data_IF_067797777479
#
_entry.id   IF_067797777479
#
_cell.length_a   1.000
_cell.length_b   1.000
_cell.length_c   1.000
_cell.angle_alpha   90.00
_cell.angle_beta   90.00
_cell.angle_gamma   90.00
#
_symmetry.space_group_name_H-M   'P 1'
#
loop_
_entity.id
_entity.type
_entity.pdbx_description
1 polymer ?
#
# COMPACT_ATOMS: atom_id res chain seq x y z
N UNK A 1 22.19 -2.66 12.72
CA UNK A 1 21.98 -1.49 13.36
C UNK A 1 20.30 -1.20 12.93
N UNK A 2 19.76 -1.00 13.80
CA UNK A 2 18.41 -0.56 13.83
C UNK A 2 18.38 0.72 13.92
N UNK A 3 16.86 1.42 13.86
CA UNK A 3 17.24 3.38 14.10
C UNK A 3 17.69 3.79 15.48
N UNK A 4 16.40 2.64 16.56
CA UNK A 4 17.00 3.35 17.87
C UNK A 4 18.42 2.72 18.09
N UNK A 5 18.98 2.34 17.60
CA UNK A 5 20.32 1.94 18.24
C UNK A 5 21.76 2.88 17.61
N UNK A 6 21.12 3.30 16.11
CA UNK A 6 22.18 4.43 15.49
C UNK A 6 22.22 5.82 16.41
N UNK A 7 20.65 6.02 16.85
CA UNK A 7 20.43 7.63 17.42
C UNK A 7 20.44 7.23 19.16
N UNK A 8 20.81 6.22 19.74
CA UNK A 8 21.01 5.97 20.99
C UNK A 8 19.61 5.91 22.10
N UNK A 9 18.52 5.48 21.44
CA UNK A 9 17.23 5.54 21.77
C UNK A 9 17.02 4.48 22.59
N UNK A 10 16.87 4.45 24.10
CA UNK A 10 16.32 2.58 24.66
C UNK A 10 15.48 2.48 24.55
N UNK A 11 14.85 1.84 23.56
CA UNK A 11 13.40 1.05 23.35
C UNK A 11 13.27 0.13 24.74
N UNK A 12 11.89 -0.33 25.43
CA UNK A 12 11.23 -0.90 26.01
C UNK A 12 10.50 -1.94 25.70
N UNK A 13 10.25 -1.42 24.84
CA UNK A 13 9.11 -2.43 23.75
C UNK A 13 7.91 -2.54 23.82
N UNK A 14 7.48 -1.54 24.51
CA UNK A 14 5.60 -0.89 24.10
C UNK A 14 5.71 0.17 22.99
N UNK A 15 6.53 0.52 22.62
CA UNK A 15 6.63 1.99 21.44
C UNK A 15 5.71 0.98 20.80
N UNK A 16 4.83 2.69 19.49
CA UNK A 16 4.04 2.18 18.85
C UNK A 16 4.53 2.18 17.36
N UNK A 17 5.93 3.00 17.79
CA UNK A 17 6.41 3.10 15.79
C UNK A 17 7.41 1.53 15.34
N UNK A 18 7.16 1.45 14.41
CA UNK A 18 8.30 0.08 14.11
C UNK A 18 9.89 1.09 13.76
N UNK A 19 11.45 0.43 14.43
CA UNK A 19 12.23 0.10 14.75
C UNK A 19 12.94 -0.08 13.16
N UNK A 20 13.20 0.70 12.39
CA UNK A 20 13.81 -0.14 10.73
C UNK A 20 15.10 -0.41 11.01
N UNK A 21 15.56 -1.44 10.50
CA UNK A 21 16.63 -2.18 9.97
C UNK A 21 16.94 -1.13 8.82
N UNK A 22 17.82 -0.21 9.60
CA UNK A 22 18.74 0.44 8.17
C UNK A 22 19.27 0.75 7.05
N UNK A 23 20.22 -0.54 7.20
CA UNK A 23 20.85 -1.13 5.97
C UNK A 23 20.29 -2.02 5.53
N UNK A 24 19.16 -2.87 5.25
CA UNK A 24 18.30 -3.57 4.55
C UNK A 24 16.81 -3.06 4.94
N UNK A 25 15.91 -3.64 3.61
CA UNK A 25 14.34 -3.43 4.08
C UNK A 25 14.10 -4.91 4.81
N UNK A 26 13.11 -4.46 5.59
CA UNK A 26 12.09 -5.41 5.96
C UNK A 26 11.09 -6.00 5.32
N UNK A 27 10.99 -7.17 5.36
CA UNK A 27 9.61 -7.82 4.37
C UNK A 27 8.43 -7.80 5.07
N UNK A 28 8.10 -6.15 5.38
CA UNK A 28 6.99 -5.93 5.64
C UNK A 28 6.16 -5.13 4.90
N UNK A 29 4.98 -4.71 5.13
CA UNK A 29 4.24 -4.03 4.46
C UNK A 29 3.30 -2.91 5.29
N UNK A 30 2.80 -1.80 4.49
CA UNK A 30 2.12 -1.39 4.93
C UNK A 30 0.61 -1.60 4.51
N UNK A 31 -0.19 -1.86 5.34
CA UNK A 31 -1.53 -2.39 5.14
C UNK A 31 -2.57 -1.01 5.00
N UNK A 32 -3.11 -1.10 3.83
CA UNK A 32 -4.04 0.37 3.61
C UNK A 32 -5.05 0.08 5.05
N UNK A 33 -6.01 -1.33 4.98
CA UNK A 33 -6.83 -1.29 5.86
C UNK A 33 -6.68 -1.16 7.40
N UNK A 34 -5.55 -1.34 7.79
CA UNK A 34 -4.96 -1.17 8.88
C UNK A 34 -4.91 0.19 9.28
N UNK A 35 -4.49 0.80 8.42
CA UNK A 35 -4.22 2.23 8.51
C UNK A 35 -6.00 3.12 9.02
N UNK A 36 -6.76 2.26 8.27
CA UNK A 36 -8.04 2.78 8.29
C UNK A 36 -8.37 2.55 9.77
N UNK A 37 -8.21 1.85 10.43
CA UNK A 37 -8.50 1.30 11.96
C UNK A 37 -7.64 2.47 12.90
N UNK A 38 -6.93 2.89 12.56
CA UNK A 38 -6.13 3.68 13.33
C UNK A 38 -7.04 4.29 14.60
N UNK A 39 -6.38 5.00 15.44
CA UNK A 39 -7.17 5.82 16.47
C UNK A 39 -6.35 7.32 16.55
N UNK A 40 -5.41 7.50 15.63
CA UNK A 40 -4.88 8.32 15.66
C UNK A 40 -5.08 9.57 14.81
N UNK A 41 -5.28 10.67 15.57
CA UNK A 41 -6.21 11.56 14.77
C UNK A 41 -5.15 12.34 13.69
N UNK A 42 -3.87 12.07 13.40
CA UNK A 42 -3.31 11.90 11.97
C UNK A 42 -3.59 11.40 11.13
N UNK A 43 -3.69 10.59 11.46
CA UNK A 43 -4.70 9.85 10.26
C UNK A 43 -6.18 9.15 9.79
N UNK A 44 -6.92 10.06 10.64
CA UNK A 44 -8.50 9.70 10.88
C UNK A 44 -8.96 9.99 9.83
N UNK A 45 -7.96 10.60 8.48
CA UNK A 45 -9.10 10.96 7.08
C UNK A 45 -8.13 9.71 5.83
N UNK A 46 -6.83 9.07 6.53
CA UNK A 46 -6.67 8.22 5.28
C UNK A 46 -7.31 7.74 4.16
N UNK A 47 -8.37 6.75 4.98
CA UNK A 47 -9.00 5.83 3.93
C UNK A 47 -10.00 6.98 2.78
N UNK A 48 -10.26 8.08 2.97
CA UNK A 48 -11.21 8.98 2.56
C UNK A 48 -10.65 9.92 1.55
N UNK A 49 -9.02 9.97 1.84
CA UNK A 49 -8.09 10.29 0.96
C UNK A 49 -7.91 9.46 -0.12
N UNK A 50 -7.55 8.50 0.17
CA UNK A 50 -6.91 7.23 -0.22
C UNK A 50 -8.06 6.89 -1.67
N UNK A 51 -9.14 6.58 -1.31
CA UNK A 51 -10.30 6.29 -1.98
C UNK A 51 -10.45 7.66 -2.99
N UNK A 52 -10.38 8.83 -2.34
CA UNK A 52 -11.01 9.92 -3.30
C UNK A 52 -9.51 10.06 -4.87
N UNK A 53 -8.74 9.84 -4.29
CA UNK A 53 -7.58 9.69 -5.39
C UNK A 53 -7.60 8.53 -6.02
N UNK A 54 -8.12 7.84 -6.30
CA UNK A 54 -8.36 6.46 -6.76
C UNK A 54 -9.64 7.03 -7.70
N UNK A 55 -11.29 7.60 -6.98
CA UNK A 55 -11.91 7.52 -7.74
C UNK A 55 -11.98 8.96 -8.97
N UNK A 56 -10.95 10.05 -8.45
CA UNK A 56 -10.89 10.44 -9.35
C UNK A 56 -9.72 9.98 -10.83
N UNK A 57 -8.85 9.24 -10.13
CA UNK A 57 -7.95 8.59 -11.42
C UNK A 57 -9.28 7.36 -12.37
N UNK A 58 -10.09 6.88 -11.54
CA UNK A 58 -11.57 5.94 -12.37
C UNK A 58 -12.34 6.90 -13.11
N UNK A 59 -12.70 8.39 -12.91
CA UNK A 59 -13.46 8.95 -13.77
C UNK A 59 -12.93 10.01 -14.82
N UNK A 60 -11.52 9.76 -14.81
CA UNK A 60 -10.41 10.24 -15.80
C UNK A 60 -10.34 9.30 -16.64
N UNK A 61 -10.22 8.27 -16.60
CA UNK A 61 -10.31 7.08 -17.39
C UNK A 61 -11.50 6.75 -18.18
N UNK A 62 -12.74 6.56 -17.13
CA UNK A 62 -13.96 6.52 -17.72
C UNK A 62 -14.27 7.86 -18.70
N UNK A 63 -14.34 8.67 -18.08
CA UNK A 63 -14.05 10.15 -19.45
C UNK A 63 -14.05 10.31 -20.78
N UNK A 64 -12.57 9.48 -20.49
CA UNK A 64 -11.63 9.47 -21.49
C UNK A 64 -12.55 8.18 -22.89
N UNK A 65 -13.36 7.19 -22.63
CA UNK A 65 -13.56 5.90 -23.29
C UNK A 65 -12.71 5.36 -23.47
N UNK A 66 -11.55 4.90 -22.62
CA UNK A 66 -10.13 3.94 -22.70
C UNK A 66 -9.30 4.88 -23.95
N UNK A 67 -9.87 5.86 -24.90
CA UNK A 67 -8.85 6.23 -25.74
C UNK A 67 -7.35 7.30 -24.44
N UNK A 68 -6.58 6.39 -25.19
CA UNK A 68 -5.05 6.36 -24.59
C UNK A 68 -4.33 7.62 -25.26
N UNK A 69 -5.10 8.64 -26.11
CA UNK A 69 -4.28 9.74 -26.47
C UNK A 69 -5.30 10.63 -25.82
N UNK A 70 -6.28 10.53 -25.36
CA UNK A 70 -7.27 11.74 -25.01
C UNK A 70 -6.46 12.03 -23.67
N UNK A 71 -6.70 13.47 -23.42
CA UNK A 71 -6.27 14.34 -21.81
C UNK A 71 -6.09 14.02 -20.45
N UNK A 72 -7.59 13.21 -20.57
CA UNK A 72 -7.93 12.45 -19.15
C UNK A 72 -7.30 11.68 -19.18
N UNK A 73 -6.75 10.20 -19.96
CA UNK A 73 -6.12 9.21 -19.76
C UNK A 73 -4.86 9.59 -19.53
N UNK A 74 -4.14 10.36 -20.10
CA UNK A 74 -2.57 10.91 -19.72
C UNK A 74 -2.82 11.22 -18.59
N UNK A 75 -3.50 12.10 -18.15
CA UNK A 75 -3.78 12.84 -16.89
C UNK A 75 -3.64 11.85 -15.64
N UNK A 76 -4.61 10.86 -16.05
CA UNK A 76 -5.00 9.91 -15.51
C UNK A 76 -3.20 9.02 -14.51
N UNK A 77 -2.86 8.59 -16.10
CA UNK A 77 -1.46 7.96 -16.23
C UNK A 77 -0.22 9.13 -15.33
N UNK A 78 -0.88 9.67 -15.26
CA UNK A 78 0.47 10.98 -14.40
C UNK A 78 0.02 11.25 -12.82
N UNK A 79 -0.85 10.73 -12.74
CA UNK A 79 -1.90 10.62 -11.62
C UNK A 79 -1.20 9.29 -10.63
N UNK A 80 -1.61 8.33 -11.64
CA UNK A 80 -1.12 7.14 -10.98
C UNK A 80 0.42 6.58 -11.18
N UNK A 81 1.15 7.48 -11.16
CA UNK A 81 3.02 7.85 -10.91
C UNK A 81 3.44 8.13 -10.29
N UNK A 82 3.05 7.06 -9.51
CA UNK A 82 3.82 7.55 -7.93
C UNK A 82 4.80 7.62 -7.79
N UNK A 83 5.55 8.53 -6.67
CA UNK A 83 7.26 8.67 -6.66
C UNK A 83 7.47 7.78 -6.09
N UNK A 84 9.10 6.99 -5.53
CA UNK A 84 9.70 5.88 -4.90
C UNK A 84 9.80 6.28 -3.38
N UNK A 85 9.23 5.56 -3.04
CA UNK A 85 9.68 5.58 -1.09
C UNK A 85 10.75 5.00 -0.35
N UNK A 86 11.89 5.42 -0.65
CA UNK A 86 13.18 4.66 -0.42
C UNK A 86 13.34 4.94 0.90
N UNK A 87 12.69 5.73 1.52
CA UNK A 87 12.89 6.27 2.91
C UNK A 87 12.08 4.98 4.54
N UNK A 88 11.42 4.06 3.70
CA UNK A 88 10.40 3.25 4.56
C UNK A 88 11.65 2.18 5.00
N UNK A 89 12.54 1.47 4.35
CA UNK A 89 13.29 0.27 4.69
C UNK A 89 12.26 -0.51 4.93
N UNK A 90 11.43 -0.88 4.23
CA UNK A 90 10.31 -1.89 4.23
C UNK A 90 10.49 -2.65 2.92
N UNK A 91 9.89 -3.62 2.57
CA UNK A 91 9.60 -4.71 1.40
C UNK A 91 10.47 -5.54 1.19
N UNK A 92 10.89 -5.94 -0.19
CA UNK A 92 11.45 -7.16 -0.65
C UNK A 92 13.04 -6.72 -0.69
N UNK A 93 13.79 -7.30 0.37
CA UNK A 93 15.25 -6.64 0.61
C UNK A 93 15.78 -8.15 -0.20
N UNK A 94 16.18 -7.89 -2.10
CA UNK A 94 16.88 -8.71 -2.60
C UNK A 94 17.19 -8.19 -3.79
N UNK A 95 18.39 -7.28 -4.43
CA UNK A 95 18.77 -7.13 -5.83
C UNK A 95 17.79 -6.38 -6.78
N UNK A 96 16.30 -6.24 -6.13
CA UNK A 96 15.53 -5.44 -7.16
C UNK A 96 16.25 -4.06 -6.80
N UNK A 97 16.87 -3.18 -7.97
CA UNK A 97 17.04 -1.41 -7.78
C UNK A 97 15.63 -1.52 -7.87
N UNK A 98 14.79 -1.14 -7.13
CA UNK A 98 13.74 -0.64 -6.41
C UNK A 98 13.18 -0.37 -8.07
N UNK A 99 11.99 -1.04 -8.31
CA UNK A 99 11.20 -1.24 -9.50
C UNK A 99 10.05 0.12 -9.02
N UNK A 100 10.16 0.87 -9.07
CA UNK A 100 9.45 1.71 -9.00
C UNK A 100 8.32 1.76 -9.47
N UNK A 101 7.08 2.29 -8.98
CA UNK A 101 6.22 2.42 -10.10
C UNK A 101 6.12 3.51 -11.13
N UNK A 102 7.33 3.74 -11.71
CA UNK A 102 8.00 3.96 -12.61
C UNK A 102 7.04 3.97 -14.22
N UNK A 103 7.23 5.06 -15.18
CA UNK A 103 6.24 5.47 -16.23
C UNK A 103 5.85 4.19 -16.80
N UNK A 104 6.40 2.79 -16.89
CA UNK A 104 5.70 1.62 -17.49
C UNK A 104 4.63 1.11 -16.48
N UNK A 105 4.65 1.05 -15.48
CA UNK A 105 3.85 0.58 -14.43
C UNK A 105 2.47 1.55 -14.14
N UNK A 106 2.98 3.04 -14.17
CA UNK A 106 1.70 4.07 -14.33
C UNK A 106 1.15 3.33 -15.50
N UNK A 107 1.31 3.23 -16.65
CA UNK A 107 0.94 2.99 -18.08
C UNK A 107 0.17 1.40 -17.46
N UNK A 108 0.35 0.36 -16.90
CA UNK A 108 0.17 -0.63 -16.42
C UNK A 108 -0.94 -0.52 -15.95
N UNK A 109 -1.08 0.07 -14.82
CA UNK A 109 -2.24 0.13 -13.89
C UNK A 109 -3.13 0.83 -14.07
N UNK A 110 -2.90 2.04 -15.14
CA UNK A 110 -3.70 3.21 -15.69
C UNK A 110 -4.77 1.61 -17.02
N UNK A 111 -4.14 0.51 -17.66
CA UNK A 111 -4.77 -0.49 -18.31
C UNK A 111 -5.74 -1.00 -17.89
N UNK A 112 -4.93 -1.50 -16.42
CA UNK A 112 -5.64 -2.18 -15.70
C UNK A 112 -7.13 -1.44 -15.28
N UNK A 113 -7.58 -0.68 -14.53
CA UNK A 113 -8.29 0.10 -14.59
C UNK A 113 -9.15 0.82 -15.36
N UNK A 114 -8.34 0.86 -16.82
CA UNK A 114 -9.45 0.91 -17.81
C UNK A 114 -10.19 -0.34 -18.01
N UNK A 115 -9.51 -1.62 -18.04
CA UNK A 115 -10.22 -3.17 -18.27
C UNK A 115 -10.87 -3.15 -17.67
N UNK A 116 -10.97 -3.44 -16.28
CA UNK A 116 -11.97 -2.82 -15.10
C UNK A 116 -13.70 -2.38 -15.17
N UNK A 117 -13.00 -0.97 -15.63
CA UNK A 117 -14.05 -0.09 -15.96
C UNK A 117 -15.19 -0.42 -17.30
N UNK A 118 -14.36 -0.87 -18.09
CA UNK A 118 -14.59 -1.70 -19.65
C UNK A 118 -15.98 -2.62 -18.99
N UNK A 119 -15.36 -3.29 -18.18
CA UNK A 119 -16.11 -4.53 -17.54
C UNK A 119 -17.50 -4.13 -16.24
N UNK A 120 -17.48 -3.06 -16.22
CA UNK A 120 -19.04 -2.39 -15.51
C UNK A 120 -18.31 -1.90 -13.81
N UNK A 121 -17.53 -2.51 -13.61
CA UNK A 121 -16.72 -1.94 -12.24
C UNK A 121 -16.33 -0.64 -12.51
N UNK A 122 -17.14 0.39 -11.89
CA UNK A 122 -17.09 1.67 -12.00
C UNK A 122 -16.52 2.17 -10.58
N UNK A 123 -16.65 2.11 -9.93
CA UNK A 123 -16.10 2.17 -8.29
C UNK A 123 -15.57 1.05 -7.63
N UNK A 124 -14.63 1.12 -6.47
CA UNK A 124 -14.47 0.14 -5.73
C UNK A 124 -14.61 0.64 -4.49
N UNK A 125 -14.87 -0.38 -3.36
CA UNK A 125 -15.60 -0.60 -2.44
C UNK A 125 -14.22 0.14 -0.93
N UNK A 126 -12.95 -0.94 -1.59
CA UNK A 126 -11.90 -0.33 -0.77
C UNK A 126 -10.50 -0.61 -1.87
N UNK A 127 -9.61 -0.08 -1.53
CA UNK A 127 -8.53 0.22 -2.18
C UNK A 127 -7.57 -1.01 -2.82
N UNK A 128 -7.71 -1.44 -2.03
CA UNK A 128 -6.66 -3.01 -1.93
C UNK A 128 -7.92 -4.15 -3.05
N UNK A 129 -8.57 -3.81 -3.29
CA UNK A 129 -9.44 -4.50 -4.09
C UNK A 129 -8.72 -4.98 -5.43
N UNK A 130 -7.81 -3.75 -5.73
CA UNK A 130 -6.85 -3.59 -6.79
C UNK A 130 -6.09 -4.50 -7.20
N UNK A 131 -5.66 -5.46 -5.62
CA UNK A 131 -4.60 -6.67 -5.55
C UNK A 131 -5.07 -7.74 -5.92
N UNK A 132 -6.60 -7.87 -5.85
CA UNK A 132 -7.50 -9.04 -6.67
C UNK A 132 -7.99 -8.58 -8.12
N UNK A 133 -8.37 -7.44 -8.29
CA UNK A 133 -8.54 -7.00 -9.84
C UNK A 133 -7.48 -6.71 -10.80
N UNK A 134 -6.48 -6.39 -10.23
CA UNK A 134 -5.23 -6.08 -11.32
C UNK A 134 -4.18 -6.85 -11.53
N UNK A 135 -3.70 -7.37 -12.46
CA UNK A 135 -2.64 -8.45 -12.73
C UNK A 135 -1.35 -7.56 -11.75
N UNK A 136 -0.44 -7.83 -11.29
CA UNK A 136 1.19 -7.58 -11.53
C UNK A 136 0.88 -6.54 -9.65
N UNK A 137 0.13 -6.12 -9.49
CA UNK A 137 -0.61 -5.55 -7.86
C UNK A 137 -0.48 -6.19 -6.82
N UNK A 138 1.20 -6.22 -6.32
CA UNK A 138 1.01 -6.80 -5.26
C UNK A 138 0.84 -6.80 -3.84
N UNK A 139 1.25 -6.79 -2.44
CA UNK A 139 1.74 -6.33 -1.97
C UNK A 139 2.36 -5.01 -1.61
N UNK A 140 3.33 -5.22 -1.65
CA UNK A 140 4.52 -3.84 -2.01
C UNK A 140 3.69 -2.97 -2.71
N UNK A 141 3.13 -3.10 -4.17
CA UNK A 141 2.73 -1.98 -4.59
C UNK A 141 1.17 -1.36 -3.54
N UNK A 142 0.68 -2.20 -3.04
CA UNK A 142 -0.48 -1.51 -2.15
C UNK A 142 0.44 -0.78 -1.19
N UNK A 143 1.15 -1.43 -0.72
CA UNK A 143 2.05 -0.50 0.16
C UNK A 143 2.69 0.83 -0.22
N UNK A 144 3.10 0.60 -1.12
CA UNK A 144 3.98 1.75 -1.83
C UNK A 144 2.91 2.71 -2.34
N UNK A 145 1.88 2.19 -2.40
CA UNK A 145 0.91 3.41 -2.69
C UNK A 145 0.59 3.87 -1.76
N UNK A 146 0.14 3.32 -0.18
CA UNK A 146 -0.43 3.94 0.76
C UNK A 146 0.76 4.86 1.05
N UNK A 147 1.38 4.51 1.25
CA UNK A 147 3.11 5.04 1.55
C UNK A 147 3.09 6.36 0.81
N UNK A 148 3.38 6.35 -0.37
CA UNK A 148 3.06 7.73 -0.99
C UNK A 148 1.54 8.98 -0.79
N UNK A 149 0.43 8.04 -0.71
CA UNK A 149 -0.39 9.01 -0.39
C UNK A 149 -0.55 9.59 0.82
N UNK A 150 -0.21 9.05 2.36
CA UNK A 150 0.29 9.22 3.16
C UNK A 150 1.56 9.66 3.82
N UNK A 151 2.23 9.99 2.62
CA UNK A 151 3.77 10.55 2.90
C UNK A 151 4.11 11.43 3.93
N UNK A 152 3.34 12.54 3.66
CA UNK A 152 3.27 13.67 4.74
C UNK A 152 2.66 13.45 5.74
N UNK A 153 1.83 12.84 6.01
CA UNK A 153 1.03 12.08 7.28
C UNK A 153 2.29 11.35 8.16
N UNK A 154 2.93 10.60 7.46
CA UNK A 154 4.11 9.77 7.73
C UNK A 154 5.31 10.34 8.17
N UNK A 155 6.17 11.50 7.55
CA UNK A 155 6.72 12.53 7.62
C UNK A 155 6.46 13.43 9.05
N UNK A 156 5.21 13.73 8.89
CA UNK A 156 5.15 14.55 10.50
C UNK A 156 4.70 13.14 11.71
N UNK A 157 4.49 12.31 11.43
CA UNK A 157 4.21 11.35 12.67
C UNK A 157 6.13 11.00 13.36
N UNK A 158 6.78 10.66 11.71
CA UNK A 158 8.53 10.86 12.12
C UNK A 158 8.52 11.72 13.04
N UNK A 159 8.39 13.27 12.37
CA UNK A 159 9.21 14.58 13.03
C UNK A 159 8.82 13.94 14.96
N UNK A 160 7.23 13.76 14.88
CA UNK A 160 6.84 13.92 16.60
C UNK A 160 7.37 13.14 17.19
N UNK A 161 8.04 11.68 16.65
CA UNK A 161 9.00 10.73 17.27
C UNK A 161 10.19 11.30 17.15
N UNK A 162 11.11 11.74 16.12
CA UNK A 162 12.24 12.42 16.57
C UNK A 162 12.40 14.13 17.35
N UNK A 163 11.23 14.25 17.79
CA UNK A 163 11.25 15.33 18.85
C UNK A 163 10.86 14.74 19.77
N UNK A 164 10.87 13.44 20.47
CA UNK A 164 10.39 12.77 21.58
C UNK A 164 12.09 12.42 22.44
N UNK A 165 12.46 11.96 20.95
CA UNK A 165 13.77 11.29 21.90
C UNK A 165 14.69 12.25 20.95
N UNK A 166 14.55 13.58 20.53
CA UNK A 166 16.20 14.51 20.40
C UNK A 166 16.81 13.92 19.19
N UNK A 167 16.11 13.14 18.22
CA UNK A 167 16.83 12.73 17.18
C UNK A 167 17.07 13.81 16.17
N UNK A 168 18.73 13.92 16.33
CA UNK A 168 18.96 15.19 15.06
C UNK A 168 17.74 15.01 13.44
N UNK A 169 17.47 16.02 13.05
CA UNK A 169 17.04 16.19 11.62
C UNK A 169 17.36 17.21 10.66
N UNK A 170 17.75 16.63 9.55
CA UNK A 170 17.90 18.21 8.67
C UNK A 170 17.65 18.05 7.58
N UNK A 171 16.95 19.47 6.99
CA UNK A 171 16.37 19.70 5.53
C UNK A 171 16.82 19.06 4.61
N UNK A 172 15.58 18.15 4.08
CA UNK A 172 15.80 17.35 3.02
C UNK A 172 14.90 17.60 1.74
N UNK A 173 15.00 17.74 0.68
CA UNK A 173 14.19 17.64 -0.28
C UNK A 173 13.39 16.20 -0.79
N UNK A 174 11.74 15.96 -0.50
CA UNK A 174 11.12 14.79 -0.53
C UNK A 174 10.23 14.96 -1.84
N UNK A 175 11.08 14.11 -2.72
CA UNK A 175 10.31 14.13 -3.94
C UNK A 175 8.98 13.57 -3.79
N UNK A 176 7.87 13.94 -4.31
CA UNK A 176 6.31 14.08 -4.23
C UNK A 176 5.67 13.42 -2.74
N UNK A 177 6.11 14.99 -2.30
CA UNK A 177 6.06 14.74 -0.68
C UNK A 177 4.54 14.65 -0.03
N UNK A 178 3.65 15.04 -1.21
CA UNK A 178 2.40 15.42 -1.08
C UNK A 178 1.30 15.46 -2.74
N UNK A 179 0.44 15.50 -2.61
CA UNK A 179 -0.96 14.97 -4.21
C UNK A 179 -1.30 16.20 -4.09
N UNK A 180 -1.51 16.87 -5.02
CA UNK A 180 -1.97 18.16 -4.66
C UNK A 180 -3.43 17.89 -5.64
N UNK A 181 -4.28 17.80 -5.13
CA UNK A 181 -5.73 17.51 -5.78
C UNK A 181 -6.33 18.32 -6.93
N UNK A 182 -6.12 19.89 -6.74
CA UNK A 182 -6.51 21.18 -7.16
C UNK A 182 -5.57 21.31 -9.00
N UNK A 183 -4.21 20.73 -8.78
CA UNK A 183 -3.60 20.54 -10.10
C UNK A 183 -3.56 18.92 -10.60
N UNK A 184 -3.92 18.13 -9.65
CA UNK A 184 -3.92 16.58 -9.61
C UNK A 184 -2.55 16.30 -10.10
N UNK A 185 -1.03 16.53 -9.34
CA UNK A 185 0.11 16.11 -9.50
C UNK A 185 0.96 16.15 -8.72
N UNK A 186 2.12 15.46 -8.37
CA UNK A 186 2.89 15.14 -7.19
C UNK A 186 3.50 16.49 -6.84
N UNK A 187 3.59 16.89 -5.77
CA UNK A 187 4.42 18.20 -5.20
C UNK A 187 5.42 17.56 -4.36
N UNK A 188 6.72 18.51 -4.73
CA UNK A 188 8.13 18.00 -4.08
C UNK A 188 7.97 19.19 -3.22
N UNK A 189 8.21 18.61 -1.66
CA UNK A 189 8.61 19.54 -0.55
C UNK A 189 9.98 19.76 0.03
N UNK A 190 10.33 20.52 0.76
CA UNK A 190 11.77 20.49 1.74
C UNK A 190 11.08 20.30 2.92
N UNK A 191 11.70 19.10 3.49
CA UNK A 191 10.98 18.71 4.89
C UNK A 191 12.17 18.74 6.06
N UNK A 192 11.94 18.58 7.39
CA UNK A 192 12.75 18.19 8.45
C UNK A 192 12.71 16.57 8.49
N UNK A 193 13.59 16.12 8.29
CA UNK A 193 13.77 14.19 8.83
C UNK A 193 15.16 13.59 9.13
N UNK A 194 15.24 12.78 10.01
CA UNK A 194 16.08 11.83 10.33
C UNK A 194 16.90 11.44 8.56
N UNK A 195 18.78 11.27 9.16
CA UNK A 195 19.08 10.55 7.80
C UNK A 195 20.18 9.08 7.91
N UNK A 196 20.02 8.02 7.41
CA UNK A 196 20.29 7.00 7.17
C UNK A 196 21.78 6.68 6.75
N UNK A 197 22.25 7.03 7.63
CA UNK A 197 24.16 7.06 7.34
C UNK A 197 24.63 5.98 6.67
N UNK A 198 23.96 4.47 6.49
CA UNK A 198 23.88 3.08 5.61
C UNK A 198 23.40 3.59 4.17
N UNK A 199 22.28 4.59 4.16
CA UNK A 199 21.77 4.69 2.80
C UNK A 199 21.97 6.39 2.26
N UNK A 200 23.65 6.45 2.12
CA UNK A 200 24.02 7.72 1.50
C UNK A 200 22.86 9.06 2.05
N UNK A 201 23.01 8.66 3.39
CA UNK A 201 22.42 9.75 4.11
C UNK A 201 20.82 10.84 3.37
N UNK A 202 20.13 8.81 2.82
CA UNK A 202 18.69 9.35 2.85
C UNK A 202 18.05 9.87 3.96
N UNK A 203 17.05 10.34 3.71
CA UNK A 203 16.02 10.50 4.72
C UNK A 203 15.54 8.85 5.10
N UNK A 204 15.03 8.91 6.50
CA UNK A 204 14.23 8.10 6.92
C UNK A 204 13.00 8.52 7.75
N UNK A 205 11.76 7.66 7.12
CA UNK A 205 10.45 7.91 7.51
C UNK A 205 10.10 6.79 8.53
N UNK A 206 9.30 6.25 9.46
CA UNK A 206 9.10 5.85 10.58
C UNK A 206 6.94 5.76 10.36
N UNK A 207 7.13 4.44 10.41
CA UNK A 207 5.91 3.93 10.58
C UNK A 207 4.81 3.57 11.41
N UNK A 208 3.43 3.62 12.08
CA UNK A 208 3.36 2.39 13.53
C UNK A 208 3.47 1.10 13.05
N UNK A 209 3.65 0.48 14.11
CA UNK A 209 3.70 -0.96 13.93
C UNK A 209 2.61 -1.29 13.69
N UNK A 210 1.46 -0.89 13.75
CA UNK A 210 0.16 -1.02 13.72
C UNK A 210 -0.53 -1.29 12.45
N UNK A 211 0.25 -0.42 11.57
CA UNK A 211 0.27 -0.64 10.02
C UNK A 211 0.86 -1.45 9.38
N UNK A 212 1.67 -2.64 10.01
CA UNK A 212 2.93 -3.73 9.39
C UNK A 212 1.60 -4.32 9.08
N UNK A 213 1.57 -4.91 8.20
CA UNK A 213 1.46 -6.66 7.54
C UNK A 213 2.30 -7.59 6.89
N UNK A 214 2.12 -8.80 6.85
CA UNK A 214 3.10 -9.49 5.81
C UNK A 214 2.13 -9.96 4.38
N UNK A 215 0.90 -9.46 4.48
CA UNK A 215 0.41 -9.31 3.25
C UNK A 215 -1.22 -8.48 3.61
N UNK A 216 -1.69 -7.46 2.24
CA UNK A 216 -2.64 -7.00 3.40
C UNK A 216 -3.89 -7.78 3.31
N UNK A 217 -5.03 -7.83 4.12
CA UNK A 217 -6.21 -8.11 4.78
C UNK A 217 -7.19 -8.69 3.96
N UNK A 218 -7.05 -7.81 2.33
CA UNK A 218 -7.71 -8.11 1.29
C UNK A 218 -6.87 -8.31 0.10
N UNK A 219 -6.59 -9.62 -0.33
CA UNK A 219 -5.12 -10.35 -0.95
C UNK A 219 -6.10 -11.31 -2.05
N UNK A 220 -5.59 -11.55 -3.06
CA UNK A 220 -5.85 -12.27 -4.28
C UNK A 220 -6.05 -13.97 -3.39
N UNK A 221 -5.23 -14.34 -2.82
CA UNK A 221 -4.89 -15.97 -2.35
C UNK A 221 -5.77 -15.65 -1.39
N UNK A 222 -6.18 -14.95 -0.40
CA UNK A 222 -7.65 -15.33 0.79
C UNK A 222 -8.85 -14.97 -0.41
N UNK A 223 -8.76 -14.68 -1.01
CA UNK A 223 -10.27 -14.27 -2.02
C UNK A 223 -10.27 -15.55 -2.73
N UNK A 224 -9.40 -16.27 -3.04
CA UNK A 224 -9.05 -17.76 -3.92
C UNK A 224 -9.85 -18.46 -3.06
N UNK A 225 -8.95 -18.75 -1.44
CA UNK A 225 -9.24 -20.02 -0.85
C UNK A 225 -10.54 -19.73 -0.06
N UNK A 226 -11.19 -18.33 -0.17
CA UNK A 226 -12.73 -18.15 -0.10
C UNK A 226 -13.78 -18.70 -0.77
N UNK A 227 -13.37 -18.60 -2.06
CA UNK A 227 -14.31 -18.69 -2.83
C UNK A 227 -14.27 -20.65 -3.12
N UNK A 228 -12.99 -21.14 -3.13
CA UNK A 228 -13.12 -22.43 -3.01
C UNK A 228 -13.93 -23.01 -1.91
N UNK A 229 -14.09 -22.75 -0.91
CA UNK A 229 -15.05 -22.84 0.28
C UNK A 229 -15.98 -22.55 0.24
N UNK A 230 -16.33 -21.20 -0.25
CA UNK A 230 -18.28 -20.91 -0.85
C UNK A 230 -18.65 -22.02 -1.61
N UNK A 231 -17.63 -22.24 -3.08
CA UNK A 231 -18.28 -23.88 -3.69
C UNK A 231 -18.00 -24.66 -2.82
N UNK A 232 -17.46 -25.23 -2.55
CA UNK A 232 -17.78 -26.13 -1.73
C UNK A 232 -18.87 -26.72 -0.85
N UNK A 233 -19.65 -25.67 -0.61
CA UNK A 233 -20.51 -25.83 0.87
C UNK A 233 -21.86 -25.66 -0.28
N UNK A 234 -21.66 -24.59 -1.47
CA UNK A 234 -22.67 -24.55 -2.43
C UNK A 234 -23.08 -25.91 -3.50
N UNK A 235 -22.12 -26.60 -3.48
CA UNK A 235 -22.95 -27.87 -3.78
C UNK A 235 -22.86 -27.49 -6.04
N UNK A 236 -22.71 -26.34 -6.41
CA UNK A 236 -24.08 -25.94 -6.97
C UNK A 236 -22.87 -25.27 -8.51
N UNK A 237 -21.97 -25.75 -8.57
CA UNK A 237 -21.34 -24.94 -9.89
C UNK A 237 -20.34 -26.00 -10.33
N UNK A 238 -20.54 -26.21 -11.80
CA UNK A 238 -19.37 -26.97 -12.85
C UNK A 238 -18.11 -26.29 -12.98
N UNK A 239 -17.57 -25.35 -12.11
CA UNK A 239 -16.40 -24.85 -12.03
C UNK A 239 -15.16 -25.33 -11.42
N UNK A 240 -14.68 -27.01 -12.24
CA UNK A 240 -13.48 -27.02 -11.62
C UNK A 240 -12.66 -26.08 -11.07
N UNK A 241 -12.73 -25.30 -10.22
CA UNK A 241 -11.40 -24.46 -9.88
C UNK A 241 -10.32 -24.78 -9.40
N UNK A 242 -9.56 -25.13 -10.32
CA UNK A 242 -8.31 -25.38 -10.03
C UNK A 242 -7.97 -25.22 -8.81
N UNK A 243 -6.98 -25.85 -7.64
CA UNK A 243 -6.34 -25.52 -6.70
C UNK A 243 -4.93 -24.66 -7.33
N UNK A 244 -4.69 -25.09 -8.26
CA UNK A 244 -3.51 -24.12 -9.12
C UNK A 244 -3.67 -22.20 -9.50
N UNK A 245 -4.91 -22.33 -9.37
CA UNK A 245 -5.23 -20.66 -10.47
C UNK A 245 -4.23 -19.74 -10.13
N UNK A 246 -4.00 -19.37 -11.39
CA UNK A 246 -2.32 -18.32 -11.25
C UNK A 246 -3.25 -17.07 -10.98
N UNK A 247 -2.66 -15.97 -10.47
CA UNK A 247 -2.80 -14.57 -10.36
C UNK A 247 -3.73 -13.67 -11.34
N UNK A 248 -3.77 -14.39 -12.48
CA UNK A 248 -3.92 -14.09 -13.71
C UNK A 248 -5.42 -14.03 -13.81
N UNK A 249 -6.13 -15.21 -13.54
CA UNK A 249 -7.25 -16.25 -13.76
C UNK A 249 -7.88 -15.58 -12.59
N UNK A 250 -7.56 -15.55 -11.57
CA UNK A 250 -8.00 -15.16 -10.16
C UNK A 250 -9.05 -14.03 -10.42
N UNK A 251 -8.29 -12.61 -11.17
CA UNK A 251 -8.64 -11.45 -11.52
C UNK A 251 -9.38 -11.28 -12.52
N UNK A 252 -9.38 -12.31 -13.64
CA UNK A 252 -10.19 -12.71 -14.62
C UNK A 252 -11.47 -12.80 -13.77
N UNK A 253 -11.34 -14.06 -12.96
CA UNK A 253 -12.75 -14.00 -12.14
C UNK A 253 -13.82 -13.40 -11.50
N UNK A 254 -12.54 -12.65 -10.84
CA UNK A 254 -12.92 -11.12 -9.74
C UNK A 254 -13.73 -10.32 -10.50
N UNK A 255 -12.93 -9.86 -12.00
CA UNK A 255 -13.62 -8.95 -12.49
C UNK A 255 -14.84 -9.80 -13.70
N UNK A 256 -15.07 -10.86 -13.86
CA UNK A 256 -16.85 -11.21 -14.55
C UNK A 256 -17.92 -11.60 -13.07
N UNK A 257 -16.78 -11.80 -11.85
CA UNK A 257 -17.98 -11.81 -11.18
C UNK A 257 -17.57 -10.90 -9.75
N UNK A 258 -18.23 -9.47 -9.60
CA UNK A 258 -17.34 -8.28 -9.20
C UNK A 258 -18.32 -8.77 -7.56
N UNK A 259 -19.57 -9.69 -7.86
CA UNK A 259 -20.44 -9.39 -6.35
C UNK A 259 -19.78 -10.47 -5.56
N UNK A 260 -19.13 -11.50 -6.18
CA UNK A 260 -18.20 -12.43 -5.45
C UNK A 260 -17.51 -11.90 -4.47
N UNK A 261 -16.75 -10.70 -5.06
CA UNK A 261 -15.53 -9.85 -4.49
C UNK A 261 -16.09 -8.77 -3.31
N UNK A 262 -17.38 -8.56 -3.78
CA UNK A 262 -18.39 -7.69 -2.72
C UNK A 262 -18.58 -8.50 -1.30
N UNK A 263 -19.31 -9.56 -1.46
CA UNK A 263 -19.45 -10.39 -1.00
C UNK A 263 -18.09 -11.09 0.13
N UNK A 264 -16.70 -11.22 -0.25
CA UNK A 264 -15.76 -11.82 0.19
C UNK A 264 -15.56 -10.04 1.15
N UNK A 265 -15.48 -9.08 0.45
CA UNK A 265 -14.96 -7.94 1.40
C UNK A 265 -16.07 -7.84 3.07
N UNK A 266 -17.50 -8.14 2.24
CA UNK A 266 -18.05 -7.96 3.98
C UNK A 266 -17.80 -8.90 4.63
N UNK A 267 -16.95 -10.10 4.53
CA UNK A 267 -16.23 -10.87 5.07
C UNK A 267 -15.48 -10.97 5.80
N UNK A 268 -13.98 -9.88 5.33
CA UNK A 268 -13.11 -9.83 5.71
C UNK A 268 -13.38 -8.42 7.27
N UNK A 269 -14.52 -7.35 6.75
CA UNK A 269 -14.55 -6.27 7.22
C UNK A 269 -15.19 -7.07 8.49
N UNK A 270 -15.58 -7.73 8.86
CA UNK A 270 -15.76 -8.54 9.98
C UNK A 270 -14.87 -9.29 10.75
N UNK A 271 -13.62 -9.42 10.20
CA UNK A 271 -12.75 -10.17 10.73
C UNK A 271 -12.07 -8.88 11.86
N UNK A 272 -11.33 -9.59 13.28
CA UNK A 272 -10.84 -8.69 14.11
C UNK A 272 -9.02 -8.12 13.79
N UNK A 273 -9.14 -7.03 13.76
CA UNK A 273 -7.62 -6.52 13.09
C UNK A 273 -6.60 -7.64 13.66
N UNK A 274 -4.95 -7.33 12.70
CA UNK A 274 -4.14 -8.20 12.95
C UNK A 274 -3.20 -7.65 13.89
N UNK A 275 -2.84 -8.74 15.07
CA UNK A 275 -1.70 -8.13 15.83
C UNK A 275 -0.12 -8.18 15.40
N UNK A 276 -0.14 -6.60 15.10
CA UNK A 276 1.50 -6.88 15.12
C UNK A 276 2.32 -7.80 15.78
N UNK A 277 2.25 -7.74 17.00
CA UNK A 277 3.21 -8.77 18.22
C UNK A 277 3.02 -10.09 17.82
N UNK A 278 1.33 -11.01 17.53
CA UNK A 278 1.09 -11.77 17.24
C UNK A 278 1.52 -12.51 15.62
N UNK A 279 1.93 -11.45 14.63
CA UNK A 279 2.60 -11.33 13.46
C UNK A 279 3.69 -11.45 13.64
N UNK A 280 4.78 -11.21 14.19
CA UNK A 280 6.01 -11.29 14.49
C UNK A 280 6.59 -12.71 14.88
N UNK A 281 6.05 -13.04 16.01
CA UNK A 281 6.29 -14.40 17.00
C UNK A 281 5.90 -15.41 15.65
N UNK A 282 4.50 -15.07 14.75
CA UNK A 282 4.21 -16.64 13.81
C UNK A 282 5.17 -16.52 12.46
N UNK A 283 5.21 -15.19 12.28
CA UNK A 283 6.48 -15.11 10.82
C UNK A 283 7.93 -15.02 11.27
N UNK A 284 8.58 -15.03 11.87
CA UNK A 284 10.25 -14.39 12.37
C UNK A 284 10.31 -13.90 11.24
N UNK A 285 9.83 -13.02 10.97
CA UNK A 285 10.65 -11.64 9.94
C UNK A 285 11.27 -10.37 10.57
N UNK A 286 10.87 -10.63 11.64
CA UNK A 286 11.36 -9.33 13.02
C UNK A 286 11.14 -10.15 14.28
N UNK A 287 12.51 -10.67 14.60
CA UNK A 287 12.68 -11.80 16.31
C UNK A 287 14.07 -10.41 16.50
N UNK A 288 13.89 -9.85 17.71
CA UNK A 288 14.88 -9.85 18.21
C UNK A 288 14.37 -10.49 19.94
N UNK A 289 15.89 -10.36 20.14
CA UNK A 289 16.47 -11.69 21.17
C UNK A 289 16.90 -10.29 22.74
#
# INVERSE_FOLDING_TARGET
MLFSEEYGITCIGDEDWFDPILHQDTLLFIDPFAVFKSNDDLFKDSYSEIMYFFQQAFELIATSGGNKNHLSYKKAESMLLFPEVNALCLGYSKTRQGSGTGPQWAKTLTANINYIISRGVTHLSHFEELGILCEGIGPDRLSDMTANLLKNRLITYTQRICNIYNVPMKKVLVRGAYFDYTFKRWIDDQVLLPLNPYKKNSPVILVPKSFLNVLPEINSDDFSETMQLAERLRNDFNYEVDRNLDKEKIAQIAIENYDLVKEYIEIVEKRDAPNFGKLMKKTLRYVWY
#
